data_IF_859403801440
#
_entry.id   IF_859403801440
#
_cell.length_a   1.000
_cell.length_b   1.000
_cell.length_c   1.000
_cell.angle_alpha   90.00
_cell.angle_beta   90.00
_cell.angle_gamma   90.00
#
_symmetry.space_group_name_H-M   'P 1'
#
loop_
_entity.id
_entity.type
_entity.pdbx_description
1 polymer ?
#
# COMPACT_ATOMS: atom_id res chain seq x y z
N UNK A 1 -4.25 22.79 -19.31
CA UNK A 1 -4.49 21.79 -19.43
C UNK A 1 -3.67 20.59 -18.76
N UNK A 2 -3.50 20.13 -17.32
CA UNK A 2 -2.49 18.97 -16.78
C UNK A 2 -2.72 17.68 -17.76
N UNK A 3 -2.57 16.91 -18.54
CA UNK A 3 -2.90 15.36 -18.94
C UNK A 3 -3.25 14.80 -17.50
N UNK A 4 -4.68 14.29 -17.49
CA UNK A 4 -4.24 13.16 -16.59
C UNK A 4 -3.68 11.73 -16.75
N UNK A 5 -2.77 11.36 -16.14
CA UNK A 5 -2.08 10.22 -16.58
C UNK A 5 -2.78 9.19 -15.49
N UNK A 6 -3.36 8.05 -16.08
CA UNK A 6 -3.45 6.34 -15.82
C UNK A 6 -2.65 6.06 -15.59
N UNK A 7 -2.13 5.86 -14.80
CA UNK A 7 -1.00 4.29 -14.28
C UNK A 7 -1.51 2.88 -13.80
N UNK A 8 -0.83 1.82 -13.83
CA UNK A 8 -1.12 0.84 -12.73
C UNK A 8 0.25 0.93 -11.96
N UNK A 9 0.57 0.64 -11.09
CA UNK A 9 1.67 0.75 -9.74
C UNK A 9 1.42 -0.29 -9.21
N UNK A 10 2.33 -1.20 -8.62
CA UNK A 10 2.26 -2.70 -8.03
C UNK A 10 2.70 -1.89 -6.22
N UNK A 11 1.98 -2.06 -5.39
CA UNK A 11 2.81 -1.58 -3.92
C UNK A 11 1.59 -2.23 -3.12
N UNK A 12 1.89 -1.90 -1.43
CA UNK A 12 1.56 -2.45 -0.45
C UNK A 12 1.24 -1.02 0.38
N UNK A 13 -0.16 -0.62 0.66
CA UNK A 13 -0.85 0.21 1.74
C UNK A 13 -0.56 0.21 2.60
N UNK A 14 0.59 0.94 3.36
CA UNK A 14 1.32 1.24 4.75
C UNK A 14 0.38 2.12 5.92
N UNK A 15 -0.31 2.78 5.14
CA UNK A 15 -0.97 3.41 5.84
C UNK A 15 -2.11 3.79 5.48
N UNK A 16 -3.43 3.87 6.59
CA UNK A 16 -4.88 4.42 6.05
C UNK A 16 -5.78 5.70 6.69
N UNK A 17 -6.09 6.59 6.28
CA UNK A 17 -6.77 7.64 7.04
C UNK A 17 -7.95 7.77 6.44
N UNK A 18 -9.11 7.89 8.02
CA UNK A 18 -10.22 8.71 6.90
C UNK A 18 -10.00 10.15 6.41
N UNK A 19 -10.98 10.58 5.69
CA UNK A 19 -11.02 11.85 4.62
C UNK A 19 -12.16 12.07 4.57
N UNK A 20 -12.70 13.22 4.90
CA UNK A 20 -14.42 13.25 4.99
C UNK A 20 -15.16 12.11 5.96
N UNK A 21 -16.24 11.80 5.20
CA UNK A 21 -17.52 10.99 5.92
C UNK A 21 -16.81 9.17 5.19
N UNK A 22 -16.75 9.81 3.64
CA UNK A 22 -16.79 8.20 2.83
C UNK A 22 -15.59 7.79 2.31
N UNK A 23 -14.70 8.71 2.13
CA UNK A 23 -13.36 8.83 2.14
C UNK A 23 -11.81 8.37 2.68
N UNK A 24 -11.03 7.63 2.04
CA UNK A 24 -9.85 7.28 2.97
C UNK A 24 -8.84 8.00 1.97
N UNK A 25 -7.33 8.33 2.68
CA UNK A 25 -6.21 9.28 2.21
C UNK A 25 -5.69 7.41 2.40
N UNK A 26 -4.50 6.63 1.32
CA UNK A 26 -3.73 5.79 1.52
C UNK A 26 -2.35 6.41 1.31
N UNK A 27 -1.69 5.97 2.15
CA UNK A 27 -0.10 5.46 1.46
C UNK A 27 0.44 4.54 1.49
N UNK A 28 0.87 4.63 0.29
CA UNK A 28 1.70 2.92 -0.65
C UNK A 28 2.79 3.17 -0.82
N UNK A 29 3.58 2.27 -0.27
CA UNK A 29 4.45 1.59 -0.96
C UNK A 29 4.98 1.25 -2.56
N UNK A 30 5.12 1.84 -3.17
CA UNK A 30 5.41 1.54 -4.73
C UNK A 30 6.60 0.87 -4.93
N UNK A 31 6.47 0.31 -6.09
CA UNK A 31 7.91 -0.57 -6.71
C UNK A 31 8.56 0.75 -7.26
N UNK A 32 7.72 1.17 -8.37
CA UNK A 32 8.48 2.43 -8.83
C UNK A 32 8.44 3.68 -8.27
N UNK A 33 7.63 4.02 -8.15
CA UNK A 33 7.49 5.57 -7.79
C UNK A 33 7.31 6.09 -6.30
N UNK A 34 8.21 5.20 -5.59
CA UNK A 34 8.49 5.33 -3.82
C UNK A 34 6.89 5.30 -3.36
N UNK A 35 7.06 6.47 -2.04
CA UNK A 35 6.17 6.53 -1.27
C UNK A 35 4.88 7.34 -1.90
N UNK A 36 3.62 6.87 -2.44
CA UNK A 36 2.79 7.54 -2.86
C UNK A 36 1.50 8.02 -1.94
N UNK A 37 1.04 9.01 -1.95
CA UNK A 37 -0.17 9.72 -1.05
C UNK A 37 -1.27 9.29 -2.25
N UNK A 38 -2.74 8.48 -1.67
CA UNK A 38 -3.67 7.95 -2.70
C UNK A 38 -4.82 8.57 -1.94
N UNK A 39 -5.90 9.31 -2.86
CA UNK A 39 -7.59 9.24 -2.64
C UNK A 39 -8.04 8.33 -2.99
N UNK A 40 -8.51 7.69 -1.66
CA UNK A 40 -9.88 6.48 -2.03
C UNK A 40 -11.20 7.03 -2.33
N UNK A 41 -11.63 7.97 -3.09
CA UNK A 41 -13.23 7.76 -2.71
C UNK A 41 -14.40 7.04 -2.89
N UNK A 42 -14.80 7.59 -1.44
CA UNK A 42 -16.28 6.72 -1.29
C UNK A 42 -15.81 5.38 -0.42
N UNK A 43 -14.49 4.99 -0.66
CA UNK A 43 -14.40 3.67 0.28
C UNK A 43 -14.74 3.18 1.09
N UNK A 44 -14.95 4.13 2.45
CA UNK A 44 -15.69 3.65 3.44
C UNK A 44 -17.31 3.08 3.64
N UNK A 45 -17.79 3.38 2.18
CA UNK A 45 -19.22 3.31 1.64
C UNK A 45 -19.39 1.28 1.94
N UNK A 46 -20.37 0.63 2.35
CA UNK A 46 -20.69 -0.66 2.53
C UNK A 46 -20.69 -1.35 1.04
N UNK A 47 -20.95 -0.64 -0.14
CA UNK A 47 -20.96 -1.11 -1.57
C UNK A 47 -19.79 -0.76 -2.22
N UNK A 48 -18.96 0.06 -1.87
CA UNK A 48 -18.18 0.52 -2.27
C UNK A 48 -16.89 -0.92 -3.56
N UNK A 49 -16.54 -0.50 -4.46
CA UNK A 49 -15.65 -1.40 -5.17
C UNK A 49 -14.64 -1.29 -4.20
N UNK A 50 -14.05 -0.17 -4.01
CA UNK A 50 -12.53 0.25 -3.22
C UNK A 50 -12.55 -0.36 -1.95
N UNK A 51 -13.85 -0.97 -0.92
CA UNK A 51 -13.80 -1.20 0.16
C UNK A 51 -12.15 -2.02 1.14
N UNK A 52 -12.57 -3.41 0.05
CA UNK A 52 -11.67 -3.93 0.80
C UNK A 52 -10.28 -4.02 -0.05
N UNK A 53 -10.21 -3.43 -1.22
CA UNK A 53 -9.02 -3.08 -1.32
C UNK A 53 -7.91 -1.72 -0.93
N UNK A 54 -9.09 -0.84 -0.16
CA UNK A 54 -8.09 0.31 0.24
C UNK A 54 -7.89 -0.03 2.30
N UNK A 55 -7.47 -0.83 2.23
CA UNK A 55 -7.24 -1.31 3.69
C UNK A 55 -5.24 -1.65 3.72
N UNK A 56 -5.36 -1.33 5.06
CA UNK A 56 -4.08 -1.44 5.83
C UNK A 56 -3.91 -2.98 4.95
N UNK A 57 -2.26 -2.90 5.05
CA UNK A 57 -1.44 -4.15 4.28
C UNK A 57 -2.09 -4.61 2.69
N UNK A 58 -3.09 -4.35 2.27
CA UNK A 58 -3.43 -4.12 1.18
C UNK A 58 -2.40 -4.47 -0.05
N UNK A 59 -2.20 -5.77 -0.57
CA UNK A 59 -0.84 -5.92 -1.46
C UNK A 59 -1.25 -5.76 -2.65
N UNK A 60 -1.12 -5.29 -3.74
CA UNK A 60 -2.41 -5.25 -5.31
C UNK A 60 -1.56 -4.61 -6.49
N UNK A 61 -2.34 -4.55 -7.78
CA UNK A 61 -2.02 -3.98 -8.92
C UNK A 61 -2.90 -2.64 -8.37
N UNK A 62 -2.78 -1.33 -7.93
CA UNK A 62 -3.47 -0.30 -8.12
C UNK A 62 -3.57 0.72 -9.46
N UNK A 63 -4.57 0.93 -9.95
CA UNK A 63 -5.31 1.57 -10.92
C UNK A 63 -5.09 2.98 -10.42
N UNK A 64 -4.54 4.23 -10.50
CA UNK A 64 -4.74 5.41 -10.06
C UNK A 64 -4.37 6.42 -11.50
N UNK A 65 -4.99 7.74 -11.20
CA UNK A 65 -5.15 8.75 -11.94
C UNK A 65 -3.52 9.96 -10.96
N UNK A 66 -2.59 9.30 -11.26
CA UNK A 66 -0.96 9.66 -10.98
C UNK A 66 -1.13 11.67 -11.37
N UNK A 67 -0.53 11.67 -9.65
CA UNK A 67 0.00 13.07 -9.79
C UNK A 67 0.70 13.17 -9.00
N UNK A 68 2.02 13.94 -9.73
CA UNK A 68 3.12 13.90 -8.68
C UNK A 68 2.69 15.32 -8.05
N UNK A 69 3.74 15.18 -6.60
CA UNK A 69 3.47 16.40 -6.00
C UNK A 69 2.24 16.36 -4.99
N UNK A 70 0.93 15.43 -5.09
CA UNK A 70 -0.49 15.81 -5.48
C UNK A 70 -1.00 14.35 -4.87
N UNK A 71 -1.64 14.07 -4.06
CA UNK A 71 -3.12 12.96 -3.87
C UNK A 71 -3.22 12.60 -5.08
N UNK A 72 -2.93 11.11 -5.83
CA UNK A 72 -3.36 10.97 -7.09
C UNK A 72 -5.13 10.15 -6.43
N UNK A 73 -5.45 9.72 -6.90
CA UNK A 73 -6.94 9.45 -6.69
C UNK A 73 -6.78 7.61 -7.66
N UNK A 74 -7.14 6.83 -6.69
CA UNK A 74 -7.37 5.63 -6.81
C UNK A 74 -8.72 5.07 -7.67
N UNK A 75 -8.62 4.97 -8.47
CA UNK A 75 -9.69 3.72 -9.62
C UNK A 75 -10.10 2.63 -9.75
N UNK A 76 -9.14 1.54 -9.32
CA UNK A 76 -9.60 0.42 -9.02
C UNK A 76 -8.03 -0.23 -8.20
N UNK A 77 -8.32 -1.34 -8.48
CA UNK A 77 -7.09 -2.28 -7.64
C UNK A 77 -7.32 -3.51 -7.94
N UNK A 78 -6.52 -4.42 -8.63
CA UNK A 78 -6.33 -6.29 -8.11
C UNK A 78 -5.29 -6.46 -7.33
N UNK A 79 -6.28 -7.46 -5.99
CA UNK A 79 -5.56 -7.87 -5.30
C UNK A 79 -3.97 -8.74 -5.90
N UNK A 80 -3.02 -8.98 -5.22
CA UNK A 80 -2.21 -9.82 -5.35
C UNK A 80 -2.29 -11.15 -4.43
N UNK A 81 -2.24 -10.48 -3.03
CA UNK A 81 -2.07 -10.88 -1.98
C UNK A 81 -2.49 -10.95 -0.58
N UNK A 82 -3.48 -11.46 -0.50
CA UNK A 82 -3.85 -10.44 0.87
C UNK A 82 -3.82 -10.63 2.30
N UNK A 83 -2.45 -11.21 2.15
CA UNK A 83 -1.61 -11.63 3.62
C UNK A 83 -2.27 -11.95 4.47
N UNK A 84 -2.81 -13.18 4.61
CA UNK A 84 -3.99 -13.58 5.19
C UNK A 84 -3.61 -14.13 6.57
N UNK A 85 -2.02 -15.25 6.47
CA UNK A 85 -1.70 -15.65 7.82
C UNK A 85 -0.56 -14.58 8.42
N UNK A 86 -0.20 -13.69 7.99
CA UNK A 86 -0.12 -12.27 8.63
C UNK A 86 -1.17 -11.41 9.36
N UNK A 87 -2.02 -10.97 8.59
CA UNK A 87 -2.89 -10.75 9.32
C UNK A 87 -4.21 -11.04 10.31
N UNK A 88 -3.65 -12.69 10.57
CA UNK A 88 -3.88 -13.86 11.81
C UNK A 88 -3.36 -13.54 13.34
N UNK A 89 -2.07 -12.83 12.73
CA UNK A 89 -0.90 -13.08 14.15
C UNK A 89 -0.81 -11.43 14.27
N UNK A 90 -1.30 -11.35 15.69
CA UNK A 90 -0.47 -9.77 16.05
C UNK A 90 1.07 -9.68 16.25
N UNK A 91 1.90 -10.73 16.42
CA UNK A 91 3.01 -10.29 16.28
C UNK A 91 3.83 -10.06 15.33
N UNK A 92 3.17 -10.81 14.17
CA UNK A 92 3.73 -10.66 12.14
C UNK A 92 3.18 -9.30 12.37
N UNK A 93 1.80 -8.62 12.49
CA UNK A 93 1.17 -7.79 12.02
C UNK A 93 2.12 -6.40 12.47
N UNK A 94 3.05 -6.77 14.17
CA UNK A 94 3.30 -5.44 14.48
C UNK A 94 4.65 -5.69 13.55
N UNK A 95 5.55 -6.19 13.48
CA UNK A 95 6.65 -6.47 12.96
C UNK A 95 6.35 -5.68 11.73
N UNK A 96 5.04 -6.46 10.78
CA UNK A 96 5.00 -5.68 9.40
C UNK A 96 5.29 -4.44 9.68
N UNK A 97 4.62 -3.59 10.39
CA UNK A 97 4.50 -2.16 10.71
C UNK A 97 5.50 -1.52 10.88
N UNK A 98 6.60 -2.04 12.13
CA UNK A 98 7.81 -1.75 12.34
C UNK A 98 8.74 -1.43 10.93
N UNK A 99 8.23 -2.86 10.14
CA UNK A 99 9.68 -2.84 8.44
C UNK A 99 9.01 -2.03 7.34
N UNK A 100 7.65 -1.78 7.99
CA UNK A 100 7.17 -0.75 6.72
C UNK A 100 7.04 0.62 6.69
N UNK A 101 7.60 1.23 8.47
CA UNK A 101 7.62 2.33 8.56
C UNK A 101 9.40 2.58 8.56
N UNK A 102 10.23 1.65 8.63
CA UNK A 102 11.56 1.86 8.67
C UNK A 102 12.05 1.70 7.06
N UNK A 103 11.37 1.12 6.26
CA UNK A 103 11.34 1.07 4.56
C UNK A 103 10.61 1.86 4.18
N UNK A 104 9.73 2.44 4.62
CA UNK A 104 9.08 4.04 3.91
C UNK A 104 10.31 5.07 4.02
N UNK A 105 10.87 5.25 5.33
CA UNK A 105 11.81 5.91 5.44
C UNK A 105 13.14 6.44 4.93
N UNK A 106 13.48 5.01 4.65
CA UNK A 106 14.67 4.48 3.60
C UNK A 106 14.43 5.10 2.06
N UNK A 107 13.44 4.25 1.36
CA UNK A 107 12.94 5.01 0.67
C UNK A 107 12.74 6.70 -0.09
N UNK A 108 12.33 7.22 1.23
CA UNK A 108 11.90 9.19 0.79
C UNK A 108 13.30 9.61 1.09
N UNK A 109 14.58 8.75 1.91
CA UNK A 109 15.68 9.29 1.15
C UNK A 109 17.03 8.89 0.47
N UNK A 110 16.46 7.59 -0.18
CA UNK A 110 17.18 7.20 -1.22
C UNK A 110 16.04 6.29 -2.22
N UNK A 111 16.05 6.69 -3.36
CA UNK A 111 15.27 6.17 -4.49
C UNK A 111 15.34 5.21 -5.10
N UNK A 112 16.04 4.02 -4.34
CA UNK A 112 16.80 2.50 -4.53
C UNK A 112 15.45 1.51 -4.85
N UNK A 113 15.25 0.86 -6.18
CA UNK A 113 14.35 0.11 -6.51
C UNK A 113 14.44 -1.11 -5.89
N UNK A 114 15.75 -1.49 -5.51
CA UNK A 114 16.12 -2.52 -4.58
C UNK A 114 15.12 -2.72 -3.21
N UNK A 115 14.95 -1.36 -2.46
CA UNK A 115 14.62 -1.81 -1.32
C UNK A 115 13.52 -2.40 -0.90
N UNK A 116 12.34 -1.94 -2.40
CA UNK A 116 10.88 -2.44 -2.33
C UNK A 116 11.07 -3.98 -2.97
N UNK A 117 11.99 -4.50 -3.52
CA UNK A 117 12.29 -6.04 -3.83
C UNK A 117 12.93 -6.78 -2.46
N UNK A 118 13.12 -5.91 -1.56
CA UNK A 118 13.71 -6.44 -0.04
C UNK A 118 12.87 -6.44 1.10
N UNK A 119 12.27 -5.30 0.58
CA UNK A 119 10.73 -5.19 1.67
C UNK A 119 9.71 -6.26 0.97
N UNK A 120 9.42 -6.48 0.10
CA UNK A 120 8.66 -7.55 -0.48
C UNK A 120 8.89 -8.75 -0.05
N UNK A 121 10.01 -9.35 -0.77
CA UNK A 121 10.35 -10.42 -0.07
C UNK A 121 10.69 -11.00 1.09
N UNK A 122 10.95 -9.82 2.01
CA UNK A 122 10.59 -10.15 3.55
C UNK A 122 9.41 -10.89 3.94
N UNK A 123 8.62 -10.10 3.66
CA UNK A 123 6.76 -9.71 3.93
C UNK A 123 6.34 -11.08 3.69
N UNK A 124 6.88 -11.56 2.47
CA UNK A 124 6.84 -12.76 1.33
C UNK A 124 6.89 -13.93 2.25
N UNK A 125 8.19 -13.96 2.73
CA UNK A 125 8.64 -15.04 3.84
C UNK A 125 7.82 -14.91 4.94
N UNK A 126 7.53 -13.86 5.26
CA UNK A 126 6.56 -13.89 6.61
C UNK A 126 5.42 -14.56 6.24
N UNK A 127 4.26 -14.36 5.03
CA UNK A 127 3.55 -14.64 4.77
C UNK A 127 3.42 -16.46 4.46
N UNK A 128 4.65 -17.03 4.14
CA UNK A 128 4.60 -18.38 4.14
C UNK A 128 5.18 -19.13 5.16
N UNK A 129 5.09 -18.17 6.58
CA UNK A 129 5.08 -18.86 7.76
C UNK A 129 6.50 -18.79 8.13
N UNK A 130 7.52 -18.35 7.83
CA UNK A 130 8.54 -17.27 8.41
C UNK A 130 8.65 -16.71 9.93
N UNK A 131 8.95 -17.12 11.09
CA UNK A 131 8.97 -16.27 11.74
C UNK A 131 10.15 -15.52 12.27
N UNK A 132 9.82 -13.78 12.14
CA UNK A 132 11.00 -13.16 12.25
C UNK A 132 11.46 -12.94 13.73
N UNK A 133 10.38 -13.53 15.07
CA UNK A 133 11.34 -13.35 16.25
C UNK A 133 12.07 -14.31 16.73
N UNK A 134 12.37 -15.16 15.95
CA UNK A 134 13.01 -16.64 15.89
C UNK A 134 14.17 -16.67 15.66
#
# INVERSE_FOLDING_TARGET
>A
MIPLEIIEVEGIIIDEKPYGETSKILNIITKDKGVIGVLAKGAKRLKSPLRSVSERFCYASFNISYKEDKLSILLSADVINPFSNIKKDIKKVSYLNFLSELTSGVIKQNDDERIYDIYLSAILKIEEGFDPSV
#
